data_IF_372789610721
#
_entry.id   IF_372789610721
#
_cell.length_a   1.000
_cell.length_b   1.000
_cell.length_c   1.000
_cell.angle_alpha   90.00
_cell.angle_beta   90.00
_cell.angle_gamma   90.00
#
_symmetry.space_group_name_H-M   'P 1'
#
loop_
_entity.id
_entity.type
_entity.pdbx_description
1 polymer ?
#
# COMPACT_ATOMS: atom_id res chain seq x y z
N UNK A 1 -12.68 -24.36 -14.93
CA UNK A 1 -11.30 -23.58 -14.68
C UNK A 1 -10.74 -22.60 -13.56
N UNK A 2 -10.70 -22.90 -13.06
CA UNK A 2 -10.68 -21.93 -11.41
C UNK A 2 -9.62 -20.89 -12.04
N UNK A 3 -10.27 -19.47 -11.59
CA UNK A 3 -9.14 -18.42 -12.05
C UNK A 3 -8.69 -17.41 -11.05
N UNK A 4 -7.29 -17.49 -11.01
CA UNK A 4 -6.32 -16.42 -10.16
C UNK A 4 -6.34 -15.06 -10.61
N UNK A 5 -6.90 -14.45 -10.52
CA UNK A 5 -6.63 -12.76 -10.60
C UNK A 5 -5.82 -12.31 -9.98
N UNK A 6 -4.31 -11.92 -10.46
CA UNK A 6 -3.31 -10.87 -10.00
C UNK A 6 -4.36 -9.62 -10.06
N UNK A 7 -4.19 -9.22 -8.40
CA UNK A 7 -4.76 -7.27 -8.41
C UNK A 7 -4.06 -6.56 -8.76
N UNK A 8 -3.09 -6.51 -8.96
CA UNK A 8 -1.46 -5.65 -9.43
C UNK A 8 -0.47 -5.87 -8.09
N UNK A 9 0.53 -5.05 -8.50
CA UNK A 9 1.90 -5.77 -8.14
C UNK A 9 1.83 -4.38 -6.51
N UNK A 10 2.44 -4.72 -5.57
CA UNK A 10 2.92 -4.25 -4.41
C UNK A 10 3.99 -3.31 -4.22
N UNK A 11 4.27 -1.82 -4.31
CA UNK A 11 5.76 -1.80 -4.13
C UNK A 11 6.15 -1.47 -2.76
N UNK A 12 6.74 -2.17 -2.25
CA UNK A 12 7.57 -2.17 -0.52
C UNK A 12 8.85 -1.43 -1.14
N UNK A 13 9.08 -1.17 -1.80
CA UNK A 13 10.49 -0.48 -1.53
C UNK A 13 10.16 1.14 -1.87
N UNK A 14 8.92 1.35 -2.49
CA UNK A 14 8.57 2.70 -2.80
C UNK A 14 7.59 2.71 -1.01
N UNK A 15 6.75 2.04 -0.36
CA UNK A 15 6.79 2.45 0.94
C UNK A 15 7.72 2.34 1.78
N UNK A 16 8.98 1.87 1.83
CA UNK A 16 9.95 2.30 2.61
C UNK A 16 10.53 3.67 2.59
N UNK A 17 10.62 4.18 1.03
CA UNK A 17 10.83 5.74 0.71
C UNK A 17 9.99 6.70 1.25
N UNK A 18 9.17 5.84 1.52
CA UNK A 18 7.69 6.98 2.20
C UNK A 18 7.56 7.28 3.82
N UNK A 19 7.91 5.59 4.19
CA UNK A 19 8.45 5.57 5.35
C UNK A 19 9.82 6.97 5.90
N UNK A 20 10.67 6.24 5.24
CA UNK A 20 11.75 7.22 5.59
C UNK A 20 11.56 8.62 4.92
N UNK A 21 10.71 9.19 4.90
CA UNK A 21 10.20 10.51 4.71
C UNK A 21 9.16 10.86 4.90
N UNK A 22 8.35 9.83 6.43
CA UNK A 22 7.67 10.07 7.65
C UNK A 22 5.79 10.40 7.08
N UNK A 23 5.95 9.71 5.43
CA UNK A 23 4.75 9.61 4.61
C UNK A 23 4.89 10.29 3.34
N UNK A 24 5.58 11.52 3.19
CA UNK A 24 5.86 12.35 2.29
C UNK A 24 6.96 11.75 0.95
N UNK A 25 6.03 11.89 -0.08
CA UNK A 25 6.67 11.38 -1.32
C UNK A 25 7.48 13.01 -1.58
N UNK A 26 8.87 12.42 -1.70
CA UNK A 26 10.04 13.06 -1.91
C UNK A 26 9.73 13.96 -3.45
N UNK A 27 9.55 13.30 -4.34
CA UNK A 27 9.13 13.24 -5.67
C UNK A 27 8.15 14.31 -6.13
N UNK A 28 7.18 14.41 -5.14
CA UNK A 28 6.49 15.68 -5.43
C UNK A 28 5.91 16.25 -4.65
N UNK A 29 6.48 16.13 -3.07
CA UNK A 29 5.99 17.21 -2.26
C UNK A 29 4.42 16.80 -1.30
N UNK A 30 4.48 15.66 -1.82
CA UNK A 30 2.66 15.54 -1.02
C UNK A 30 3.04 14.18 -0.06
N UNK A 31 1.47 14.56 0.92
CA UNK A 31 1.32 13.30 2.28
C UNK A 31 0.56 12.53 1.11
N UNK A 32 1.30 11.09 0.98
CA UNK A 32 0.42 9.99 0.77
C UNK A 32 0.54 8.68 1.62
N UNK A 33 1.48 8.67 2.61
CA UNK A 33 1.06 7.85 3.44
C UNK A 33 0.98 8.58 5.16
N UNK A 34 1.21 7.40 6.06
CA UNK A 34 1.04 8.15 7.27
C UNK A 34 2.30 8.98 7.20
N UNK A 35 2.19 9.78 8.74
CA UNK A 35 3.74 10.41 9.29
C UNK A 35 3.39 9.38 10.71
N UNK A 36 4.20 8.55 10.20
CA UNK A 36 4.78 7.47 11.54
C UNK A 36 5.89 7.55 12.26
N UNK A 37 6.74 8.62 11.94
CA UNK A 37 7.87 9.63 13.05
C UNK A 37 9.01 9.82 12.09
N UNK A 38 9.55 11.10 12.43
CA UNK A 38 10.55 11.43 11.80
C UNK A 38 11.77 10.31 12.17
N UNK A 39 12.42 10.10 10.73
CA UNK A 39 13.33 8.83 10.76
C UNK A 39 14.84 9.20 11.38
N UNK A 40 15.10 10.63 11.43
CA UNK A 40 16.31 10.75 12.20
C UNK A 40 16.11 10.57 13.85
N UNK A 41 15.23 10.32 14.43
CA UNK A 41 14.53 10.32 15.99
C UNK A 41 14.64 8.45 16.38
N UNK A 42 14.81 7.68 15.03
CA UNK A 42 14.92 6.34 15.31
C UNK A 42 16.08 5.81 16.19
N UNK A 43 15.89 4.78 17.32
CA UNK A 43 16.85 4.73 17.83
C UNK A 43 17.37 3.35 17.80
N UNK A 44 16.96 2.29 16.95
CA UNK A 44 16.17 0.84 16.87
C UNK A 44 16.40 0.59 15.49
N UNK A 45 16.36 -0.60 14.99
CA UNK A 45 15.90 -1.12 13.80
C UNK A 45 14.47 -1.16 14.18
N UNK A 46 13.97 -1.99 15.38
CA UNK A 46 12.66 -2.11 15.23
C UNK A 46 11.84 -0.71 15.20
N UNK A 47 12.24 0.44 15.31
CA UNK A 47 11.49 1.55 15.47
C UNK A 47 11.53 1.42 13.97
N UNK A 48 12.10 1.89 13.03
CA UNK A 48 11.55 1.43 11.60
C UNK A 48 11.17 0.39 10.85
N UNK A 49 11.56 -0.61 11.59
CA UNK A 49 10.53 -1.77 11.33
C UNK A 49 9.02 -1.77 11.41
N UNK A 50 8.43 -0.98 12.79
CA UNK A 50 7.60 -0.44 13.22
C UNK A 50 6.82 0.47 12.09
N UNK A 51 7.42 1.58 12.10
CA UNK A 51 6.83 2.51 11.08
C UNK A 51 6.96 1.98 9.74
N UNK A 52 7.38 1.16 9.13
CA UNK A 52 7.32 0.73 7.67
C UNK A 52 6.50 -0.09 7.99
N UNK A 53 6.37 -0.92 8.99
CA UNK A 53 5.03 -1.75 8.93
C UNK A 53 3.57 -1.16 9.10
N UNK A 54 3.70 -0.14 9.93
CA UNK A 54 1.94 0.77 9.75
C UNK A 54 1.65 0.99 8.39
N UNK A 55 2.85 1.47 7.64
CA UNK A 55 2.49 2.24 6.09
C UNK A 55 2.60 1.02 5.21
N UNK A 56 2.97 -0.44 5.62
CA UNK A 56 2.97 -1.20 4.74
C UNK A 56 0.96 -1.57 4.53
N UNK A 57 0.79 -1.61 5.96
CA UNK A 57 -1.23 -2.01 6.50
C UNK A 57 -1.62 -1.10 5.90
N UNK A 58 -1.50 0.39 6.15
CA UNK A 58 -2.10 1.39 5.34
C UNK A 58 -2.57 0.92 4.32
N UNK A 59 -1.40 0.65 3.23
CA UNK A 59 -1.50 0.58 1.52
C UNK A 59 -2.02 -0.66 1.46
N UNK A 60 -2.03 -1.15 2.05
CA UNK A 60 -2.63 -2.67 1.92
C UNK A 60 -4.22 -2.53 2.19
N UNK A 61 -4.65 -2.10 3.41
CA UNK A 61 -6.34 -1.75 3.46
C UNK A 61 -6.59 -1.20 2.54
N UNK A 62 -5.72 0.19 1.61
CA UNK A 62 -6.10 1.00 0.42
C UNK A 62 -6.38 -0.31 -0.92
N UNK A 63 -5.31 -1.23 -1.00
CA UNK A 63 -5.27 -2.38 -2.25
C UNK A 63 -6.29 -3.03 -2.33
N UNK A 64 -6.86 -3.79 -1.09
CA UNK A 64 -7.55 -4.14 -0.90
C UNK A 64 -9.24 -4.02 -0.79
N UNK A 65 -9.00 -2.44 -0.63
CA UNK A 65 -10.96 -1.76 -0.78
C UNK A 65 -11.02 -1.71 -2.57
N UNK A 66 -9.87 -1.29 -3.06
CA UNK A 66 -9.37 -0.99 -4.18
C UNK A 66 -9.95 -2.46 -5.04
N UNK A 67 -8.89 -3.26 -4.91
CA UNK A 67 -9.05 -5.03 -5.70
C UNK A 67 -10.85 -5.64 -5.31
N UNK A 68 -11.64 -5.41 -3.90
CA UNK A 68 -12.66 -5.79 -4.31
C UNK A 68 -13.96 -4.65 -5.21
N UNK A 69 -13.75 -3.76 -4.87
CA UNK A 69 -14.79 -2.59 -5.82
C UNK A 69 -14.86 -3.33 -6.87
N UNK A 70 -13.41 -3.48 -7.44
CA UNK A 70 -13.04 -3.98 -9.50
C UNK A 70 -13.45 -5.36 -9.32
N UNK A 71 -13.51 -6.08 -8.21
CA UNK A 71 -14.11 -7.56 -8.52
C UNK A 71 -15.63 -7.27 -8.72
N UNK A 72 -16.50 -6.39 -7.57
CA UNK A 72 -18.00 -6.18 -8.16
C UNK A 72 -18.18 -6.04 -9.09
N UNK A 73 -17.45 -4.85 -9.79
CA UNK A 73 -17.99 -4.37 -11.34
C UNK A 73 -17.28 -5.20 -12.39
N UNK A 74 -16.55 -6.24 -12.45
CA UNK A 74 -16.32 -7.28 -13.15
C UNK A 74 -17.61 -8.47 -13.09
N UNK A 75 -17.69 -8.65 -11.86
CA UNK A 75 -19.27 -9.50 -11.68
C UNK A 75 -20.74 -9.23 -11.90
N UNK A 76 -20.68 -7.58 -11.94
CA UNK A 76 -21.98 -7.15 -12.50
C UNK A 76 -21.95 -6.62 -13.96
N UNK A 77 -20.50 -6.31 -14.69
CA UNK A 77 -20.51 -5.94 -16.17
C UNK A 77 -19.62 -7.03 -17.21
N UNK A 78 -19.17 -7.45 -16.91
CA UNK A 78 -18.28 -8.29 -17.22
C UNK A 78 -18.82 -9.55 -17.20
N UNK A 79 -19.74 -10.80 -17.15
CA UNK A 79 -19.91 -11.64 -16.45
C UNK A 79 -19.27 -12.70 -17.57
N UNK A 80 -18.37 -13.84 -17.30
CA UNK A 80 -18.11 -14.57 -18.58
C UNK A 80 -18.63 -16.16 -18.34
N UNK A 81 -19.74 -16.26 -18.88
CA UNK A 81 -20.73 -17.59 -18.38
C UNK A 81 -20.01 -18.94 -19.22
N UNK A 82 -19.09 -19.10 -20.21
CA UNK A 82 -18.47 -19.71 -21.00
C UNK A 82 -17.07 -19.66 -20.92
#
# INVERSE_FOLDING_TARGET
KESYILTGYFNLTKILELTLHNGRDPRRGILLGLETGNPTDFRSFEDLLEAFRRQVEHFVKIKVRGSNTIERLFAEYLPAPF
#
